data_IF_424308808334
#
_entry.id   IF_424308808334
#
_cell.length_a   1.000
_cell.length_b   1.000
_cell.length_c   1.000
_cell.angle_alpha   90.00
_cell.angle_beta   90.00
_cell.angle_gamma   90.00
#
_symmetry.space_group_name_H-M   'P 1'
#
loop_
_entity.id
_entity.type
_entity.pdbx_description
1 polymer ?
#
# COMPACT_ATOMS: atom_id res chain seq x y z
N UNK A 1 15.06 17.05 17.10
CA UNK A 1 14.31 17.58 15.88
C UNK A 1 13.13 18.13 16.01
N UNK A 2 12.68 17.74 17.42
CA UNK A 2 11.44 19.06 17.84
C UNK A 2 11.58 20.57 17.87
N UNK A 3 12.72 20.46 18.61
CA UNK A 3 12.95 22.01 18.41
C UNK A 3 13.20 23.05 17.31
N UNK A 4 14.02 22.28 15.76
CA UNK A 4 13.59 22.38 14.70
C UNK A 4 12.45 23.03 14.40
N UNK A 5 11.81 21.56 14.43
CA UNK A 5 10.07 22.04 13.99
C UNK A 5 9.47 23.00 14.28
N UNK A 6 9.45 23.38 15.74
CA UNK A 6 8.75 24.49 16.58
C UNK A 6 9.72 26.14 16.02
N UNK A 7 10.82 25.80 15.48
CA UNK A 7 11.20 26.64 14.94
C UNK A 7 11.01 27.20 13.32
N UNK A 8 10.41 26.18 12.73
CA UNK A 8 9.78 26.35 10.86
C UNK A 8 10.94 25.73 10.21
N UNK A 9 12.36 25.64 10.94
CA UNK A 9 13.47 24.97 10.38
C UNK A 9 13.86 23.06 10.04
N UNK A 10 12.78 22.69 9.92
CA UNK A 10 12.39 21.28 9.92
C UNK A 10 10.75 20.83 9.44
N UNK A 11 10.89 20.77 8.24
CA UNK A 11 9.64 20.46 7.39
C UNK A 11 9.48 18.80 7.61
N UNK A 12 8.82 17.80 8.49
CA UNK A 12 8.63 16.49 8.35
C UNK A 12 7.95 16.07 7.12
N UNK A 13 8.92 14.70 6.67
CA UNK A 13 8.53 14.35 5.60
C UNK A 13 6.42 14.19 5.66
N UNK A 14 6.29 13.99 4.33
CA UNK A 14 4.22 14.04 4.75
C UNK A 14 4.12 12.33 4.32
N UNK A 15 3.39 11.81 4.99
CA UNK A 15 3.06 10.17 5.25
C UNK A 15 2.84 10.03 3.68
N UNK A 16 2.22 10.71 2.38
CA UNK A 16 2.38 10.09 1.22
C UNK A 16 3.79 9.92 0.64
N UNK A 17 4.81 11.05 0.68
CA UNK A 17 5.80 10.95 0.83
C UNK A 17 7.11 10.04 1.78
N UNK A 18 6.80 9.40 2.83
CA UNK A 18 6.67 8.51 3.13
C UNK A 18 6.75 7.11 2.67
N UNK A 19 5.17 7.07 2.30
CA UNK A 19 4.70 5.81 1.34
C UNK A 19 5.41 5.37 0.20
N UNK A 20 5.42 6.86 -0.19
CA UNK A 20 6.34 6.39 -1.60
C UNK A 20 7.59 6.09 -1.62
N UNK A 21 8.60 6.95 -0.43
CA UNK A 21 10.30 5.99 -0.22
C UNK A 21 10.06 4.56 0.09
N UNK A 22 8.97 4.37 1.37
CA UNK A 22 8.75 2.46 2.08
C UNK A 22 8.47 2.03 0.39
N UNK A 23 7.95 1.98 -0.24
CA UNK A 23 6.86 1.26 -1.35
C UNK A 23 8.64 1.17 -1.89
N UNK A 24 9.24 1.65 -2.58
CA UNK A 24 10.95 1.85 -3.76
C UNK A 24 11.36 0.54 -2.38
N UNK A 25 11.75 0.93 -1.07
CA UNK A 25 12.47 0.07 -0.80
C UNK A 25 11.81 -1.54 -0.22
N UNK A 26 10.51 -1.69 0.26
CA UNK A 26 9.89 -2.82 -0.18
C UNK A 26 10.14 -3.40 -1.74
N UNK A 27 10.27 -2.97 -2.60
CA UNK A 27 9.93 -3.56 -4.07
C UNK A 27 11.33 -3.89 -3.89
N UNK A 28 12.60 -3.11 -3.70
CA UNK A 28 13.48 -3.63 -4.19
C UNK A 28 14.21 -4.67 -2.78
N UNK A 29 13.90 -4.94 -1.78
CA UNK A 29 13.84 -6.18 -0.87
C UNK A 29 13.48 -7.56 -1.64
N UNK A 30 11.90 -7.11 -2.18
CA UNK A 30 11.35 -8.31 -2.00
C UNK A 30 11.82 -8.40 -4.01
N UNK A 31 12.58 -7.96 -4.74
CA UNK A 31 13.30 -8.07 -6.06
C UNK A 31 14.74 -9.06 -5.72
N UNK A 32 15.00 -8.62 -4.41
CA UNK A 32 16.47 -9.47 -4.26
C UNK A 32 16.15 -10.53 -3.02
N UNK A 33 14.93 -10.72 -3.28
CA UNK A 33 14.35 -12.33 -2.18
C UNK A 33 14.86 -12.04 -0.77
N UNK A 34 14.66 -10.71 -0.26
CA UNK A 34 14.81 -10.35 1.31
C UNK A 34 13.94 -10.41 1.84
N UNK A 35 13.77 -10.92 3.23
CA UNK A 35 12.59 -11.22 3.96
C UNK A 35 12.77 -9.69 4.97
N UNK A 36 11.24 -8.98 3.81
CA UNK A 36 11.22 -8.11 5.15
C UNK A 36 10.61 -8.68 6.48
N UNK A 37 11.18 -7.96 8.24
CA UNK A 37 10.19 -8.40 9.23
C UNK A 37 9.40 -7.81 9.48
N UNK A 38 9.46 -6.43 9.19
CA UNK A 38 8.58 -5.11 9.93
C UNK A 38 8.79 -4.27 8.69
N UNK A 39 7.92 -3.17 8.85
CA UNK A 39 7.48 -2.26 8.09
C UNK A 39 6.76 -1.07 8.40
N UNK A 40 7.13 -0.11 9.05
CA UNK A 40 6.63 0.77 10.32
C UNK A 40 7.32 0.61 11.67
N UNK A 41 6.74 1.63 12.38
CA UNK A 41 7.26 1.44 14.13
C UNK A 41 6.01 0.79 14.54
N UNK A 42 6.65 0.21 15.85
CA UNK A 42 6.04 -0.38 16.71
C UNK A 42 4.96 0.89 17.44
N UNK A 43 3.65 1.03 17.53
CA UNK A 43 2.85 1.26 17.86
C UNK A 43 3.45 1.24 19.84
N UNK A 44 3.49 2.35 20.11
CA UNK A 44 3.96 2.15 21.71
C UNK A 44 2.28 3.29 22.30
N UNK A 45 2.29 3.30 23.51
CA UNK A 45 1.41 3.75 23.84
C UNK A 45 1.68 5.59 23.78
N UNK A 46 2.89 6.29 23.95
CA UNK A 46 3.44 7.09 24.00
C UNK A 46 2.84 8.05 22.62
N UNK A 47 3.39 7.03 21.50
CA UNK A 47 3.05 7.27 19.85
C UNK A 47 1.42 7.11 19.67
N UNK A 48 0.55 6.55 20.21
CA UNK A 48 -0.78 6.46 19.96
C UNK A 48 -1.68 7.34 20.44
N UNK A 49 -0.96 8.36 21.52
CA UNK A 49 -1.72 9.45 22.15
C UNK A 49 -1.89 10.59 20.94
N UNK A 50 -3.02 10.92 20.55
CA UNK A 50 -3.65 12.06 19.79
C UNK A 50 -2.83 13.00 19.92
N UNK A 51 -2.40 13.65 21.28
CA UNK A 51 -1.60 14.89 21.76
C UNK A 51 0.00 15.35 21.56
N UNK A 52 0.80 14.08 21.16
CA UNK A 52 2.30 13.57 21.04
C UNK A 52 2.42 13.15 20.21
N UNK A 53 2.17 13.05 18.76
CA UNK A 53 2.40 13.19 17.18
C UNK A 53 3.34 14.44 17.39
N UNK A 54 4.65 14.63 17.79
CA UNK A 54 5.70 15.84 17.55
C UNK A 54 6.17 15.61 16.36
N UNK A 55 5.30 15.88 15.04
CA UNK A 55 6.00 15.82 13.08
C UNK A 55 6.74 14.40 13.48
N UNK A 56 5.81 13.47 12.30
CA UNK A 56 6.06 12.95 11.45
C UNK A 56 4.68 11.78 11.08
N UNK A 57 5.14 11.42 10.06
CA UNK A 57 4.42 10.07 8.93
C UNK A 57 4.03 9.06 9.90
N UNK A 58 3.60 9.11 11.11
CA UNK A 58 3.33 7.78 11.74
C UNK A 58 1.51 7.60 11.54
N UNK A 59 1.50 6.13 10.90
CA UNK A 59 0.21 5.66 10.83
C UNK A 59 0.62 4.32 11.31
N UNK A 60 -0.90 3.99 11.93
CA UNK A 60 -0.98 2.46 12.93
C UNK A 60 -0.79 1.26 11.46
N UNK A 61 -1.33 1.67 10.75
CA UNK A 61 -1.54 0.92 9.73
C UNK A 61 -0.66 1.15 8.12
N UNK A 62 0.61 2.12 8.57
CA UNK A 62 1.17 2.65 7.77
C UNK A 62 1.62 0.76 6.45
N UNK A 63 2.38 -0.09 7.20
CA UNK A 63 2.61 -1.10 6.03
C UNK A 63 1.21 -1.54 5.02
N UNK A 64 0.46 -1.60 5.53
CA UNK A 64 -0.71 -1.61 4.76
C UNK A 64 -0.94 -0.51 3.70
N UNK A 65 -0.67 0.66 4.22
CA UNK A 65 -0.71 1.92 3.24
C UNK A 65 0.27 1.82 1.63
N UNK A 66 1.26 1.44 2.62
CA UNK A 66 2.59 1.09 1.66
C UNK A 66 2.33 -0.42 0.53
N UNK A 67 1.98 -1.39 1.12
CA UNK A 67 1.47 -2.50 0.57
C UNK A 67 0.18 -2.10 -0.25
N UNK A 68 -0.55 -1.57 0.16
CA UNK A 68 -1.77 -0.95 -0.83
C UNK A 68 -1.03 0.00 -2.26
N UNK A 69 -0.43 0.66 -1.65
CA UNK A 69 0.14 1.23 -3.00
C UNK A 69 0.54 0.75 -4.35
N UNK A 70 1.60 0.01 -3.66
CA UNK A 70 2.63 -1.36 -4.49
C UNK A 70 1.56 -2.16 -4.86
N UNK A 71 0.91 -2.82 -4.54
CA UNK A 71 -0.14 -3.18 -5.41
C UNK A 71 -1.50 -2.46 -6.53
N UNK A 72 -1.53 -1.48 -6.17
CA UNK A 72 -1.96 -0.54 -6.80
C UNK A 72 -1.29 -0.50 -8.31
N UNK A 73 -0.26 0.11 -8.14
CA UNK A 73 0.83 0.09 -9.16
C UNK A 73 1.20 -1.21 -9.81
N UNK A 74 0.97 -3.05 -9.48
CA UNK A 74 0.83 -4.05 -10.08
C UNK A 74 -0.62 -4.29 -10.42
N UNK A 75 -1.34 -3.92 -10.63
CA UNK A 75 -2.76 -3.76 -10.75
C UNK A 75 -2.98 -3.04 -12.18
N UNK A 76 -2.39 -1.70 -11.67
CA UNK A 76 -2.33 -0.89 -12.94
C UNK A 76 -1.55 -1.16 -14.29
N UNK A 77 -0.67 -1.47 -13.99
CA UNK A 77 0.24 -2.57 -15.04
C UNK A 77 -0.23 -3.81 -15.83
N UNK A 78 -1.34 -4.94 -14.75
CA UNK A 78 -1.80 -5.66 -15.49
C UNK A 78 -3.16 -5.40 -15.84
N UNK A 79 -3.86 -4.57 -15.27
CA UNK A 79 -5.31 -4.28 -16.62
C UNK A 79 -4.85 -3.52 -17.67
N UNK A 80 -5.76 -3.19 -18.61
CA UNK A 80 -5.66 -2.21 -20.07
C UNK A 80 -7.03 -1.24 -19.19
N UNK A 81 -7.24 -0.02 -19.50
CA UNK A 81 -8.50 1.00 -20.20
C UNK A 81 -9.33 0.37 -21.38
N UNK A 82 -9.05 -0.38 -21.97
CA UNK A 82 -9.73 -1.22 -23.12
C UNK A 82 -11.24 -2.51 -22.42
N UNK A 83 -10.19 -3.36 -21.42
CA UNK A 83 -10.75 -4.63 -20.73
C UNK A 83 -12.08 -3.59 -19.69
N UNK A 84 -13.63 -3.85 -20.27
CA UNK A 84 -14.52 -3.80 -20.41
C UNK A 84 -14.96 -4.30 -18.86
N UNK A 85 -14.95 -5.82 -18.59
CA UNK A 85 -15.21 -6.37 -17.24
C UNK A 85 -13.95 -7.45 -17.12
N UNK A 86 -13.25 -7.45 -16.21
CA UNK A 86 -12.61 -8.21 -15.69
C UNK A 86 -12.26 -8.40 -14.47
N UNK A 87 -12.14 -9.97 -13.61
CA UNK A 87 -12.20 -10.45 -13.13
C UNK A 87 -10.55 -10.80 -12.33
N UNK A 88 -9.91 -10.34 -11.34
CA UNK A 88 -8.73 -10.66 -10.90
C UNK A 88 -8.40 -11.27 -9.59
N UNK A 89 -8.09 -12.40 -9.36
CA UNK A 89 -7.41 -13.57 -9.35
C UNK A 89 -6.01 -13.10 -8.21
N UNK A 90 -5.61 -12.94 -6.59
CA UNK A 90 -4.66 -12.68 -5.79
C UNK A 90 -4.25 -13.56 -4.60
N UNK A 91 -3.78 -13.88 -4.40
CA UNK A 91 -2.84 -14.67 -3.27
C UNK A 91 -4.13 -13.94 -2.32
N UNK A 92 -4.31 -15.36 -1.35
CA UNK A 92 -4.86 -14.82 -0.14
C UNK A 92 -4.30 -13.71 0.61
N UNK A 93 -3.10 -13.85 1.23
CA UNK A 93 -2.60 -12.91 1.94
C UNK A 93 -2.20 -11.48 1.49
N UNK A 94 -2.62 -11.40 0.08
CA UNK A 94 -2.25 -10.29 -0.75
C UNK A 94 -3.79 -9.35 -0.93
N UNK A 95 -4.83 -10.41 -0.79
CA UNK A 95 -6.17 -9.81 -0.88
C UNK A 95 -6.62 -8.22 -0.55
N UNK A 96 -6.26 -8.01 0.86
CA UNK A 96 -6.58 -6.39 1.56
C UNK A 96 -5.52 -5.90 1.00
N UNK A 97 -4.41 -6.19 0.67
CA UNK A 97 -3.18 -5.02 -0.01
C UNK A 97 -3.62 -5.02 -1.74
N UNK A 98 -4.14 -5.82 -1.80
CA UNK A 98 -4.93 -5.65 -3.27
C UNK A 98 -6.31 -4.46 -3.50
N UNK A 99 -7.24 -4.56 -2.39
CA UNK A 99 -8.63 -4.49 -1.92
C UNK A 99 -8.03 -3.02 -2.15
N UNK A 100 -7.04 -2.31 -1.04
CA UNK A 100 -6.32 -1.06 -0.75
C UNK A 100 -7.11 -0.93 0.59
N UNK A 101 -6.08 -0.38 1.34
CA UNK A 101 -6.83 0.54 2.95
C UNK A 101 -8.25 1.52 2.49
N UNK A 102 -9.58 1.36 3.46
CA UNK A 102 -10.17 1.79 2.65
C UNK A 102 -11.07 1.66 1.14
N UNK A 103 -10.77 0.20 0.59
CA UNK A 103 -10.90 0.23 -0.32
C UNK A 103 -10.64 1.28 -1.95
N UNK A 104 -9.46 1.83 -1.22
CA UNK A 104 -8.99 2.56 -2.52
C UNK A 104 -8.38 2.49 -3.85
N UNK A 105 -7.82 1.28 -3.82
CA UNK A 105 -7.52 0.58 -4.65
C UNK A 105 -8.63 0.18 -5.57
N UNK A 106 -9.51 -0.67 -5.33
CA UNK A 106 -10.86 -0.66 -6.02
C UNK A 106 -11.57 -0.04 -6.63
N UNK A 107 -11.24 1.44 -5.67
CA UNK A 107 -12.15 2.80 -6.21
C UNK A 107 -11.47 3.37 -7.59
N UNK A 108 -10.14 3.11 -7.45
CA UNK A 108 -9.17 3.85 -8.50
C UNK A 108 -9.48 2.89 -10.00
N UNK A 109 -9.56 1.64 -9.91
CA UNK A 109 -9.51 0.67 -10.76
C UNK A 109 -11.05 0.57 -11.32
N UNK A 110 -11.64 0.72 -10.70
CA UNK A 110 -13.17 1.09 -11.03
C UNK A 110 -13.26 2.52 -12.20
N UNK A 111 -12.96 3.39 -11.88
CA UNK A 111 -12.54 4.31 -12.23
C UNK A 111 -11.61 4.08 -13.54
N UNK A 112 -10.84 3.40 -13.92
CA UNK A 112 -9.91 3.24 -14.95
C UNK A 112 -10.54 2.38 -16.03
N UNK A 113 -11.35 1.45 -15.51
CA UNK A 113 -11.80 0.42 -16.44
C UNK A 113 -13.15 0.22 -16.46
N UNK A 114 -13.88 0.47 -15.11
CA UNK A 114 -15.00 0.55 -15.04
C UNK A 114 -15.44 -0.53 -14.19
N UNK A 115 -15.69 -2.47 -14.82
CA UNK A 115 -16.39 -3.02 -13.37
C UNK A 115 -15.25 -4.11 -13.40
N UNK A 116 -14.54 -4.12 -12.18
CA UNK A 116 -13.46 -5.32 -11.67
C UNK A 116 -13.96 -5.96 -10.57
N UNK A 117 -14.02 -7.13 -10.20
CA UNK A 117 -13.88 -7.81 -8.92
C UNK A 117 -12.24 -8.12 -8.92
N UNK A 118 -12.17 -8.03 -7.73
CA UNK A 118 -10.91 -8.68 -6.92
C UNK A 118 -11.19 -9.77 -6.44
N UNK A 119 -10.63 -11.10 -6.60
CA UNK A 119 -10.97 -12.38 -5.58
C UNK A 119 -9.79 -13.04 -5.12
N UNK A 120 -9.81 -13.81 -4.24
CA UNK A 120 -8.88 -14.40 -3.60
C UNK A 120 -8.64 -15.77 -4.15
N UNK A 121 -7.18 -16.21 -4.65
CA UNK A 121 -7.24 -17.61 -5.15
C UNK A 121 -6.22 -18.79 -4.90
N UNK A 122 -6.26 -19.52 -3.97
CA UNK A 122 -5.45 -20.16 -3.40
C UNK A 122 -4.18 -20.87 -4.01
N UNK A 123 -4.21 -20.90 -5.19
CA UNK A 123 -3.29 -20.96 -6.19
C UNK A 123 -2.12 -20.37 -6.45
N UNK A 124 -2.31 -19.41 -6.18
CA UNK A 124 -1.58 -18.16 -6.62
C UNK A 124 -0.81 -17.98 -5.52
N UNK A 125 0.50 -17.73 -5.35
CA UNK A 125 1.57 -17.39 -4.43
C UNK A 125 1.63 -16.10 -4.67
N UNK A 126 2.82 -15.95 -2.97
CA UNK A 126 3.36 -14.22 -3.23
C UNK A 126 3.34 -13.42 -4.87
N UNK A 127 2.86 -12.25 -4.25
CA UNK A 127 2.54 -11.33 -5.24
C UNK A 127 2.19 -11.44 -7.02
N UNK A 128 2.04 -12.86 -7.36
CA UNK A 128 1.16 -13.22 -8.64
C UNK A 128 -0.37 -12.77 -8.56
N UNK A 129 -0.58 -12.42 -9.61
CA UNK A 129 -1.92 -12.04 -10.47
C UNK A 129 -2.32 -13.23 -11.35
N UNK A 130 -3.93 -13.15 -11.43
CA UNK A 130 -4.75 -13.88 -12.55
C UNK A 130 -5.62 -13.17 -12.94
N UNK A 131 -5.95 -13.10 -14.49
CA UNK A 131 -7.24 -12.45 -14.58
C UNK A 131 -8.02 -13.22 -15.73
N UNK A 132 -9.69 -12.97 -15.39
CA UNK A 132 -10.21 -13.36 -16.63
C UNK A 132 -11.21 -12.61 -17.17
N UNK A 133 -11.47 -12.57 -18.36
CA UNK A 133 -12.59 -11.79 -19.16
C UNK A 133 -13.65 -12.13 -19.13
N UNK A 134 -15.20 -11.53 -19.00
CA UNK A 134 -16.16 -11.24 -18.96
C UNK A 134 -16.74 -11.41 -20.57
#
# INVERSE_FOLDING_TARGET
MEILYQKGEYTPLSLEAAIKQAKTAVELFEINNIKILKVGLHPSDELCSENKIIAGPFHPSFRELVLSDLWLDKLLKTVSPSDKKITIRVPYSAINYAIGYNSCNVDTLKKYIGNIKIKPDANLTKNEIAYSYH
#
